data_IF_546984600115
#
_entry.id   IF_546984600115
#
_cell.length_a   1.000
_cell.length_b   1.000
_cell.length_c   1.000
_cell.angle_alpha   90.00
_cell.angle_beta   90.00
_cell.angle_gamma   90.00
#
_symmetry.space_group_name_H-M   'P 1'
#
loop_
_entity.id
_entity.type
_entity.pdbx_description
1 polymer ?
#
# COMPACT_ATOMS: atom_id res chain seq x y z
N UNK A 1 -16.44 -5.93 6.79
CA UNK A 1 -15.31 -5.71 5.17
C UNK A 1 -15.13 -4.35 5.58
N UNK A 2 -15.37 -3.31 6.61
CA UNK A 2 -14.45 -2.75 6.78
C UNK A 2 -13.06 -2.60 7.62
N UNK A 3 -13.77 -3.52 8.81
CA UNK A 3 -12.70 -4.05 9.54
C UNK A 3 -11.24 -4.93 8.70
N UNK A 4 -11.24 -5.10 7.96
CA UNK A 4 -10.29 -5.94 6.91
C UNK A 4 -9.46 -4.55 6.23
N UNK A 5 -9.91 -3.82 5.69
CA UNK A 5 -9.49 -2.64 4.61
C UNK A 5 -8.94 -1.75 5.13
N UNK A 6 -9.27 -1.48 6.48
CA UNK A 6 -9.14 -0.04 7.35
C UNK A 6 -7.54 -0.42 8.24
N UNK A 7 -7.19 -2.06 7.98
CA UNK A 7 -5.87 -2.23 8.75
C UNK A 7 -5.02 -3.44 8.48
N UNK A 8 -6.16 -4.58 8.52
CA UNK A 8 -5.42 -6.01 8.48
C UNK A 8 -4.73 -6.25 7.14
N UNK A 9 -3.62 -6.09 7.13
CA UNK A 9 -2.71 -6.79 6.22
C UNK A 9 -2.20 -8.23 7.01
N UNK A 10 -2.64 -8.70 7.98
CA UNK A 10 -2.11 -9.50 8.43
C UNK A 10 -2.97 -10.98 8.17
N UNK A 11 -4.08 -10.87 7.61
CA UNK A 11 -5.04 -11.82 6.69
C UNK A 11 -4.02 -11.99 5.79
N UNK A 12 -3.24 -11.85 4.82
CA UNK A 12 -2.83 -11.58 3.81
C UNK A 12 -1.86 -13.46 3.41
N UNK A 13 -1.28 -13.44 4.69
CA UNK A 13 -0.44 -14.64 4.54
C UNK A 13 -1.25 -15.69 4.53
N UNK A 14 -2.18 -15.95 5.14
CA UNK A 14 -3.44 -16.98 5.61
C UNK A 14 -4.24 -16.88 4.17
N UNK A 15 -5.25 -16.07 4.36
CA UNK A 15 -6.30 -16.04 3.56
C UNK A 15 -5.80 -16.03 2.14
N UNK A 16 -4.84 -15.44 1.73
CA UNK A 16 -4.29 -15.09 0.18
C UNK A 16 -3.21 -16.53 -0.07
N UNK A 17 -3.38 -17.53 1.42
CA UNK A 17 -2.04 -18.67 0.71
C UNK A 17 -2.03 -19.34 -0.61
N UNK A 18 -3.03 -19.26 -1.33
CA UNK A 18 -3.04 -19.97 -2.92
C UNK A 18 -2.33 -18.74 -3.66
N UNK A 19 -2.34 -17.68 -3.39
CA UNK A 19 -1.98 -16.32 -4.34
C UNK A 19 -0.39 -16.30 -3.87
N UNK A 20 -0.15 -16.75 -2.67
CA UNK A 20 1.47 -16.86 -2.41
C UNK A 20 2.17 -18.03 -3.16
N UNK A 21 1.22 -18.92 -2.93
CA UNK A 21 2.13 -20.31 -3.65
C UNK A 21 1.83 -20.40 -5.27
N UNK A 22 0.88 -19.58 -5.93
CA UNK A 22 0.92 -19.31 -7.30
C UNK A 22 1.95 -18.57 -7.92
N UNK A 23 2.91 -17.53 -6.95
CA UNK A 23 3.89 -16.59 -7.32
C UNK A 23 3.31 -15.14 -7.23
N UNK A 24 1.82 -14.63 -7.07
CA UNK A 24 0.93 -13.43 -7.07
C UNK A 24 1.09 -12.31 -6.32
N UNK A 25 1.48 -13.31 -5.27
CA UNK A 25 1.88 -12.19 -3.96
C UNK A 25 2.91 -12.90 -3.53
N UNK A 26 3.94 -11.91 -2.26
CA UNK A 26 5.08 -12.41 -1.80
C UNK A 26 4.83 -13.68 -0.64
N UNK A 27 5.66 -14.37 -0.69
CA UNK A 27 5.48 -15.33 0.60
C UNK A 27 5.92 -15.74 2.10
N UNK A 28 6.75 -14.33 2.31
CA UNK A 28 6.83 -13.96 3.30
C UNK A 28 7.12 -12.19 3.36
N UNK A 29 6.40 -12.73 4.44
CA UNK A 29 6.24 -10.49 5.07
C UNK A 29 5.59 -9.57 3.78
N UNK A 30 4.60 -9.89 3.16
CA UNK A 30 3.82 -9.12 2.50
C UNK A 30 2.97 -8.55 3.30
N UNK A 31 2.76 -8.39 4.57
CA UNK A 31 1.96 -7.80 5.18
C UNK A 31 2.35 -7.10 6.31
N UNK A 32 3.83 -6.71 6.68
CA UNK A 32 4.73 -5.93 7.13
C UNK A 32 4.30 -4.51 6.02
N UNK A 33 3.55 -3.64 6.76
CA UNK A 33 2.90 -2.41 6.44
C UNK A 33 4.56 -1.31 7.14
N UNK A 34 5.36 -0.17 6.53
CA UNK A 34 6.12 0.30 6.48
C UNK A 34 5.01 1.98 7.37
N UNK A 35 3.93 2.11 7.20
CA UNK A 35 3.14 2.88 8.30
C UNK A 35 1.81 2.38 7.97
N UNK A 36 0.58 2.26 9.33
CA UNK A 36 -0.48 2.48 9.60
C UNK A 36 -1.04 3.82 10.25
N UNK A 37 -1.69 4.36 9.70
CA UNK A 37 -2.39 4.98 9.84
C UNK A 37 -3.69 5.18 10.26
N UNK A 38 -4.38 5.88 11.51
CA UNK A 38 -5.85 6.10 12.06
C UNK A 38 -5.70 7.23 12.48
N UNK A 39 -6.89 7.65 12.06
CA UNK A 39 -7.48 9.48 11.88
C UNK A 39 -9.02 9.52 13.18
N UNK A 40 -8.37 10.40 13.65
CA UNK A 40 -10.27 11.07 14.37
C UNK A 40 -11.51 10.30 13.45
N UNK A 41 -12.53 10.14 13.94
CA UNK A 41 -13.63 9.71 12.76
C UNK A 41 -13.40 7.90 12.50
N UNK A 42 -12.66 7.46 12.84
CA UNK A 42 -12.52 5.72 12.25
C UNK A 42 -11.99 5.76 11.02
N UNK A 43 -11.78 6.23 9.97
CA UNK A 43 -10.63 6.61 9.09
C UNK A 43 -9.41 5.94 9.18
N UNK A 44 -8.67 4.80 8.29
CA UNK A 44 -7.84 4.26 8.76
C UNK A 44 -6.93 4.08 7.56
N UNK A 45 -5.70 3.70 7.00
CA UNK A 45 -5.24 3.33 6.32
C UNK A 45 -3.52 2.52 6.49
N UNK A 46 -3.61 1.47 5.83
CA UNK A 46 -2.24 0.59 6.06
C UNK A 46 -1.60 1.14 4.27
N UNK A 47 -0.11 1.64 4.13
CA UNK A 47 0.16 1.75 3.08
C UNK A 47 1.81 0.78 3.18
N UNK A 48 1.84 -0.12 1.98
CA UNK A 48 2.87 -0.68 2.07
C UNK A 48 3.92 -0.64 0.87
N UNK A 49 5.05 -0.95 1.48
CA UNK A 49 6.63 -1.07 0.63
C UNK A 49 6.53 -2.02 -0.25
N UNK A 50 7.73 -2.67 -1.39
CA UNK A 50 8.44 -3.93 -1.89
C UNK A 50 8.58 -4.62 -0.39
N UNK A 51 8.17 -6.13 -0.44
CA UNK A 51 9.68 -6.67 0.43
C UNK A 51 10.73 -6.70 -0.02
N UNK A 52 11.95 -6.36 1.01
CA UNK A 52 13.49 -6.47 0.47
C UNK A 52 13.35 -7.65 -0.37
N UNK A 53 14.16 -7.17 -1.37
CA UNK A 53 15.18 -7.74 -2.96
C UNK A 53 13.73 -8.26 -3.31
N UNK A 54 12.54 -7.85 -3.49
CA UNK A 54 11.86 -7.83 -4.62
C UNK A 54 11.45 -6.24 -5.04
N UNK A 55 11.67 -6.17 -6.53
CA UNK A 55 12.03 -4.83 -7.33
C UNK A 55 9.97 -4.65 -7.03
N UNK A 56 10.11 -3.26 -6.80
CA UNK A 56 8.82 -2.93 -7.45
C UNK A 56 9.14 -1.75 -8.27
N UNK A 57 8.34 -1.03 -9.35
CA UNK A 57 8.33 -0.14 -9.85
C UNK A 57 7.82 1.36 -9.39
N UNK A 58 8.61 2.23 -9.50
CA UNK A 58 8.64 3.07 -8.69
C UNK A 58 6.87 3.79 -8.98
N UNK A 59 6.20 4.42 -8.29
CA UNK A 59 4.57 5.18 -8.18
C UNK A 59 4.36 4.55 -8.62
N UNK A 60 3.85 2.78 -8.16
CA UNK A 60 3.53 1.71 -8.15
C UNK A 60 3.24 1.08 -10.07
N UNK A 61 4.49 2.15 -11.23
CA UNK A 61 4.25 1.73 -11.98
C UNK A 61 3.46 2.74 -13.31
N UNK A 62 2.77 3.73 -12.27
CA UNK A 62 1.91 4.85 -13.04
C UNK A 62 2.65 5.34 -14.16
N UNK A 63 1.98 6.43 -15.29
CA UNK A 63 2.53 6.70 -16.45
C UNK A 63 2.92 8.57 -16.08
N UNK A 64 4.72 8.41 -16.62
CA UNK A 64 5.33 10.09 -16.28
C UNK A 64 4.17 10.86 -16.01
N UNK A 65 3.24 11.13 -16.56
CA UNK A 65 2.24 11.59 -16.52
C UNK A 65 1.15 11.99 -15.68
N UNK A 66 1.13 11.03 -15.23
CA UNK A 66 0.33 10.86 -13.80
C UNK A 66 1.69 11.06 -12.41
N UNK A 67 2.71 10.77 -12.59
CA UNK A 67 3.64 11.02 -11.93
C UNK A 67 3.89 12.54 -11.55
N UNK A 68 3.90 13.47 -12.72
CA UNK A 68 4.17 14.82 -12.95
C UNK A 68 3.10 15.89 -11.97
N UNK A 69 1.78 15.27 -12.63
CA UNK A 69 0.72 16.01 -12.01
C UNK A 69 0.14 15.45 -10.39
N UNK A 70 0.60 14.92 -9.99
CA UNK A 70 0.75 14.35 -8.15
C UNK A 70 1.52 15.31 -7.94
N UNK A 71 3.15 15.50 -7.99
CA UNK A 71 3.20 17.23 -7.14
C UNK A 71 2.91 18.05 -7.61
N UNK A 72 2.51 18.47 -8.52
CA UNK A 72 1.60 19.79 -9.06
C UNK A 72 -0.07 19.92 -8.36
N UNK A 73 -0.30 18.60 -8.20
CA UNK A 73 -1.90 18.44 -7.59
C UNK A 73 -2.14 18.77 -5.71
N UNK A 74 -0.31 18.19 -5.34
CA UNK A 74 -0.50 18.30 -3.70
C UNK A 74 0.37 19.59 -3.42
N UNK A 75 1.39 20.21 -3.95
CA UNK A 75 1.98 21.52 -4.07
C UNK A 75 3.39 20.81 -3.37
N UNK A 76 3.61 19.98 -2.85
CA UNK A 76 4.48 19.16 -1.95
C UNK A 76 5.08 17.94 -2.42
N UNK A 77 6.66 17.85 -2.12
CA UNK A 77 7.41 16.53 -2.46
C UNK A 77 6.67 15.15 -1.46
N UNK A 78 6.22 15.88 -0.65
CA UNK A 78 6.41 14.52 0.49
C UNK A 78 5.87 12.88 -0.15
N UNK A 79 3.98 13.71 -0.42
CA UNK A 79 3.44 12.73 -1.30
C UNK A 79 3.51 11.97 -2.56
N UNK A 80 4.64 12.46 -3.19
CA UNK A 80 5.78 12.00 -4.58
C UNK A 80 6.42 10.91 -3.65
N UNK A 81 7.39 11.48 -2.95
CA UNK A 81 8.30 10.36 -1.86
C UNK A 81 7.59 9.36 -1.24
N UNK A 82 6.55 9.35 -0.66
CA UNK A 82 5.96 8.55 0.06
C UNK A 82 5.42 7.37 -1.14
N UNK A 83 4.79 7.97 -2.47
CA UNK A 83 4.21 7.22 -3.46
C UNK A 83 5.06 6.10 -4.06
N UNK A 84 6.34 6.92 -4.27
CA UNK A 84 7.39 6.51 -4.83
C UNK A 84 7.43 5.19 -4.79
N UNK A 85 7.66 4.51 -2.94
CA UNK A 85 8.10 3.58 -2.78
C UNK A 85 6.97 2.30 -2.23
N UNK A 86 5.59 3.07 -2.28
CA UNK A 86 4.74 2.56 -1.99
C UNK A 86 4.31 1.19 -2.86
N UNK A 87 3.71 0.10 -2.79
CA UNK A 87 3.12 -1.31 -3.68
C UNK A 87 1.75 -1.08 -3.26
N UNK A 88 0.97 -1.12 -1.82
CA UNK A 88 -0.05 -1.40 -2.20
C UNK A 88 -0.73 -0.37 -0.84
N UNK A 89 -1.80 -0.05 -0.89
CA UNK A 89 -2.53 1.25 -0.16
C UNK A 89 -3.82 0.69 0.38
N UNK A 90 -4.61 0.16 1.38
CA UNK A 90 -5.69 -0.26 1.64
C UNK A 90 -5.92 0.87 3.16
N UNK A 91 -7.28 0.88 2.75
CA UNK A 91 -8.12 1.63 3.68
C UNK A 91 -9.54 1.57 3.39
N UNK A 92 -9.90 2.19 4.85
CA UNK A 92 -11.69 2.21 5.35
C UNK A 92 -11.70 3.72 5.63
N UNK A 93 -12.95 4.85 4.80
CA UNK A 93 -13.24 5.74 5.22
C UNK A 93 -14.61 5.84 6.31
N UNK A 94 -14.34 5.88 7.11
CA UNK A 94 -15.63 5.18 8.46
C UNK A 94 -16.62 5.32 7.33
N UNK A 95 -17.86 4.91 8.08
CA UNK A 95 -18.19 3.53 8.58
C UNK A 95 -17.18 2.64 8.10
#
# INVERSE_FOLDING_TARGET
GADNFVGDGYHTVMTHRSMCELGLLPPDNVAVSPAHVSLSGGHGAGVLDAPPGIPAPPYMGYPEEIISGLSEGYGDGVHGEMLKRTMFIHGTVFP
#
